data_IF_087342277412
#
_entry.id   IF_087342277412
#
_cell.length_a   1.000
_cell.length_b   1.000
_cell.length_c   1.000
_cell.angle_alpha   90.00
_cell.angle_beta   90.00
_cell.angle_gamma   90.00
#
_symmetry.space_group_name_H-M   'P 1'
#
loop_
_entity.id
_entity.type
_entity.pdbx_description
1 polymer ?
#
# COMPACT_ATOMS: atom_id res chain seq x y z
N UNK A 1 -20.51 37.03 -2.02
CA UNK A 1 -19.67 35.88 -2.29
C UNK A 1 -19.44 35.09 -1.13
N UNK A 2 -20.34 33.56 -1.29
CA UNK A 2 -20.29 33.04 -0.13
C UNK A 2 -18.82 31.94 -0.47
N UNK A 3 -18.09 32.16 0.58
CA UNK A 3 -16.49 31.36 0.70
C UNK A 3 -17.21 30.13 1.44
N UNK A 4 -17.55 28.93 0.77
CA UNK A 4 -17.59 27.75 1.56
C UNK A 4 -16.38 27.93 1.95
N UNK A 5 -16.53 27.15 3.23
CA UNK A 5 -14.97 26.32 4.09
C UNK A 5 -14.87 25.33 3.16
N UNK A 6 -13.37 25.25 2.09
CA UNK A 6 -13.15 23.37 2.04
C UNK A 6 -13.75 22.44 2.87
N UNK A 7 -14.24 21.46 2.01
CA UNK A 7 -14.72 20.22 2.89
C UNK A 7 -14.08 20.08 4.10
N UNK A 8 -14.22 19.45 5.12
CA UNK A 8 -13.60 19.29 6.39
C UNK A 8 -12.85 17.71 6.04
N UNK A 9 -11.55 17.36 5.62
CA UNK A 9 -11.10 16.04 5.07
C UNK A 9 -11.06 15.41 6.72
N UNK A 10 -11.95 14.10 6.33
CA UNK A 10 -11.29 13.09 7.52
C UNK A 10 -10.51 12.57 7.88
N UNK A 11 -9.52 12.36 9.02
CA UNK A 11 -8.23 12.31 9.39
C UNK A 11 -7.66 11.07 8.72
N UNK A 12 -8.26 10.08 8.53
CA UNK A 12 -8.16 8.98 8.11
C UNK A 12 -7.26 9.21 6.40
N UNK A 13 -8.47 9.88 5.75
CA UNK A 13 -8.07 10.17 4.42
C UNK A 13 -6.45 11.84 4.03
N UNK A 14 -6.38 12.53 5.41
CA UNK A 14 -5.14 13.37 5.24
C UNK A 14 -4.11 12.45 6.02
N UNK A 15 -4.67 11.72 6.74
CA UNK A 15 -2.90 10.44 6.25
C UNK A 15 -2.89 9.91 5.42
N UNK A 16 -4.09 8.87 4.94
CA UNK A 16 -3.68 8.72 3.36
C UNK A 16 -2.55 9.41 2.11
N UNK A 17 -3.39 10.77 1.83
CA UNK A 17 -3.07 11.62 1.51
C UNK A 17 -1.12 11.69 1.88
N UNK A 18 -1.42 12.62 3.15
CA UNK A 18 -0.05 12.73 3.44
C UNK A 18 1.35 11.87 3.14
N UNK A 19 1.20 9.98 3.36
CA UNK A 19 1.65 8.97 2.78
C UNK A 19 2.08 9.16 1.44
N UNK A 20 0.93 9.39 0.64
CA UNK A 20 0.75 9.12 -0.92
C UNK A 20 1.87 10.38 -1.15
N UNK A 21 1.82 11.43 -0.83
CA UNK A 21 3.16 12.76 -1.23
C UNK A 21 4.27 11.97 -0.66
N UNK A 22 4.10 11.62 0.27
CA UNK A 22 5.46 11.31 1.21
C UNK A 22 6.17 10.02 -0.22
N UNK A 23 5.96 9.22 -0.47
CA UNK A 23 6.13 8.22 -1.48
C UNK A 23 6.39 8.90 -3.20
N UNK A 24 5.66 10.17 -2.95
CA UNK A 24 5.99 10.61 -4.43
C UNK A 24 7.01 11.36 -4.37
N UNK A 25 7.36 11.82 -3.20
CA UNK A 25 8.69 12.36 -3.11
C UNK A 25 10.05 11.93 -2.81
N UNK A 26 9.69 11.02 -2.19
CA UNK A 26 10.68 9.82 -1.88
C UNK A 26 10.30 8.57 -2.69
N UNK A 27 10.20 8.54 -4.24
CA UNK A 27 10.08 7.22 -4.83
C UNK A 27 10.81 6.03 -4.88
N UNK A 28 12.18 6.21 -3.83
CA UNK A 28 12.94 5.26 -3.56
C UNK A 28 12.37 4.19 -2.30
N UNK A 29 11.79 4.73 -1.43
CA UNK A 29 11.61 4.73 -0.24
C UNK A 29 10.50 3.57 -0.31
N UNK A 30 10.78 2.06 0.23
CA UNK A 30 9.75 1.27 0.40
C UNK A 30 8.45 1.55 1.71
N UNK A 31 9.20 2.11 2.88
CA UNK A 31 8.25 2.54 4.05
C UNK A 31 9.00 4.25 4.51
N UNK A 32 8.15 4.32 5.64
CA UNK A 32 8.82 5.65 6.71
C UNK A 32 8.48 4.87 7.75
N UNK A 33 9.42 5.65 8.74
CA UNK A 33 9.43 5.86 10.08
C UNK A 33 7.78 6.51 10.44
N UNK A 34 7.18 6.42 11.81
CA UNK A 34 6.03 7.48 12.17
C UNK A 34 6.55 8.90 12.11
N UNK A 35 7.98 8.95 13.02
CA UNK A 35 8.56 10.24 12.70
C UNK A 35 8.53 10.72 11.67
N UNK A 36 9.56 10.38 10.63
CA UNK A 36 9.61 10.90 8.98
C UNK A 36 7.97 11.00 8.69
N UNK A 37 6.93 10.39 9.06
CA UNK A 37 5.39 10.66 8.15
C UNK A 37 4.91 11.96 9.05
N UNK A 38 5.52 12.05 10.78
CA UNK A 38 4.93 13.39 11.08
C UNK A 38 5.43 14.53 11.44
N UNK A 39 6.85 14.07 11.01
CA UNK A 39 7.44 15.38 10.17
C UNK A 39 7.12 15.92 8.96
N UNK A 40 6.88 15.42 7.70
CA UNK A 40 6.38 15.74 6.86
C UNK A 40 4.85 16.22 6.98
N UNK A 41 4.20 15.66 7.73
CA UNK A 41 2.80 16.25 8.02
C UNK A 41 2.82 18.03 8.39
N UNK A 42 3.88 18.09 9.13
CA UNK A 42 3.93 19.30 10.28
C UNK A 42 4.65 20.27 9.00
N UNK A 43 5.75 20.11 7.89
CA UNK A 43 6.40 20.78 7.11
C UNK A 43 6.10 20.68 5.89
N UNK A 44 5.88 19.66 5.46
CA UNK A 44 5.02 20.20 3.89
C UNK A 44 4.34 21.24 3.39
N UNK A 45 4.47 22.32 2.49
CA UNK A 45 3.53 23.19 2.31
C UNK A 45 2.47 22.54 1.73
N UNK A 46 2.61 21.49 1.29
CA UNK A 46 1.38 20.63 0.35
C UNK A 46 0.60 20.05 1.26
N UNK A 47 1.17 19.48 2.23
CA UNK A 47 -0.10 19.14 3.58
C UNK A 47 -0.57 19.94 4.34
N UNK A 48 0.61 21.42 4.65
CA UNK A 48 -0.42 22.23 5.22
C UNK A 48 -1.56 22.96 4.19
N UNK A 49 -1.61 22.75 3.26
CA UNK A 49 -2.51 22.91 2.10
C UNK A 49 -4.39 22.70 2.59
N UNK A 50 -3.93 21.27 3.43
CA UNK A 50 -5.07 20.68 3.97
C UNK A 50 -5.77 21.56 5.14
N UNK A 51 -5.31 22.28 5.84
CA UNK A 51 -5.65 22.66 7.42
C UNK A 51 -4.22 22.73 8.29
N UNK A 52 -4.65 22.89 9.38
CA UNK A 52 -4.14 22.74 10.62
C UNK A 52 -3.92 20.96 10.78
N UNK A 53 -2.66 20.56 11.65
CA UNK A 53 -2.79 19.21 12.04
C UNK A 53 -3.44 18.75 13.13
N UNK A 54 -4.22 17.88 12.76
CA UNK A 54 -5.07 18.24 14.11
C UNK A 54 -4.59 16.74 15.02
N UNK A 55 -4.77 16.77 16.32
CA UNK A 55 -4.14 15.95 17.30
C UNK A 55 -4.71 14.34 17.16
N UNK A 56 -5.83 13.52 16.37
CA UNK A 56 -5.85 12.33 16.31
C UNK A 56 -4.77 12.38 14.76
N UNK A 57 -4.17 13.21 14.33
CA UNK A 57 -3.51 12.55 13.41
C UNK A 57 -2.47 11.60 13.09
N UNK A 58 -1.72 11.69 14.60
CA UNK A 58 -0.94 10.70 15.07
C UNK A 58 -1.21 9.36 15.81
N UNK A 59 -2.59 9.04 16.12
CA UNK A 59 -3.38 8.05 16.44
C UNK A 59 -3.67 7.05 15.23
N UNK A 60 -4.34 8.15 13.72
CA UNK A 60 -4.51 7.45 12.99
C UNK A 60 -2.92 6.46 12.34
N UNK A 61 -1.97 7.28 12.27
CA UNK A 61 -0.68 6.96 11.80
C UNK A 61 -0.43 5.78 12.52
N UNK A 62 -0.52 5.56 14.01
CA UNK A 62 0.24 4.86 14.88
C UNK A 62 -0.92 3.39 14.78
N UNK A 63 -2.01 3.60 14.92
CA UNK A 63 -3.50 2.86 15.08
C UNK A 63 -4.58 2.35 13.86
N UNK A 64 -5.36 3.47 13.90
CA UNK A 64 -6.43 3.33 13.25
C UNK A 64 -6.71 3.51 11.91
N UNK A 65 -5.30 4.04 11.15
CA UNK A 65 -5.61 3.25 9.79
C UNK A 65 -4.75 2.52 9.41
N UNK A 66 -3.94 1.59 10.17
CA UNK A 66 -2.62 0.72 9.76
C UNK A 66 -3.38 -1.02 9.83
N UNK A 67 -3.81 -1.40 8.70
CA UNK A 67 -4.63 -2.21 8.50
C UNK A 67 -4.34 -3.79 9.28
N UNK A 68 -2.73 -4.50 9.52
CA UNK A 68 -2.55 -5.51 10.11
C UNK A 68 -2.15 -5.05 11.52
N UNK A 69 -2.97 -4.47 12.49
CA UNK A 69 -3.15 -4.17 13.39
C UNK A 69 -4.66 -4.20 13.90
N UNK A 70 -5.42 -4.46 15.01
CA UNK A 70 -7.01 -4.92 15.32
C UNK A 70 -6.91 -3.21 15.54
N UNK A 71 -8.46 -3.19 15.25
CA UNK A 71 -9.39 -2.03 15.08
C UNK A 71 -9.50 -1.55 16.20
N UNK A 72 -9.22 0.09 16.24
CA UNK A 72 -9.41 0.43 17.68
C UNK A 72 -9.95 2.25 17.55
N UNK A 73 -10.84 2.79 17.13
CA UNK A 73 -12.34 2.30 16.62
C UNK A 73 -12.65 2.16 15.20
N UNK A 74 -11.91 2.77 14.23
CA UNK A 74 -11.78 2.39 13.25
C UNK A 74 -11.49 1.91 12.20
N UNK A 75 -12.24 1.18 11.12
CA UNK A 75 -11.71 0.09 10.57
C UNK A 75 -10.95 0.39 9.30
N UNK A 76 -9.94 1.61 9.26
CA UNK A 76 -9.47 1.80 8.17
C UNK A 76 -8.07 1.02 7.53
N UNK A 77 -8.20 0.77 6.29
CA UNK A 77 -6.47 -0.46 5.63
C UNK A 77 -5.96 0.24 5.13
N UNK A 78 -5.39 1.47 5.57
CA UNK A 78 -4.77 3.01 4.51
C UNK A 78 -3.80 2.81 4.66
N UNK A 79 -2.85 2.00 5.57
CA UNK A 79 -1.36 2.02 5.87
C UNK A 79 -0.95 0.42 6.47
N UNK A 80 -0.34 0.12 6.15
CA UNK A 80 0.66 -1.32 6.85
C UNK A 80 2.00 -0.96 7.58
N UNK A 81 1.45 -2.09 8.29
CA UNK A 81 3.12 -2.20 9.16
C UNK A 81 4.46 -2.98 8.86
N UNK A 82 4.93 -2.40 7.93
CA UNK A 82 6.49 -3.13 7.52
C UNK A 82 7.19 -3.77 8.49
N UNK A 83 7.41 -3.08 9.61
CA UNK A 83 7.88 -3.51 10.97
C UNK A 83 7.80 -2.66 12.02
N UNK A 84 8.43 -2.99 13.06
CA UNK A 84 8.03 -1.90 14.40
C UNK A 84 7.98 -0.39 13.83
N UNK A 85 7.25 0.18 14.34
CA UNK A 85 7.06 1.97 14.16
C UNK A 85 7.23 2.37 12.26
N UNK A 86 7.50 1.53 11.49
CA UNK A 86 7.37 1.94 9.85
C UNK A 86 6.07 1.38 9.60
N UNK A 87 5.74 2.53 8.51
CA UNK A 87 4.53 2.30 7.83
C UNK A 87 4.57 2.46 5.71
N UNK A 88 3.79 1.95 5.35
CA UNK A 88 4.01 2.64 4.05
C UNK A 88 1.87 2.34 3.53
N UNK A 89 1.68 2.87 2.18
CA UNK A 89 0.16 2.32 1.63
C UNK A 89 -0.38 0.93 2.02
N UNK A 90 -1.54 0.91 2.30
CA UNK A 90 -2.03 -0.25 1.99
C UNK A 90 -1.87 -0.74 0.57
N UNK A 91 -1.75 -1.92 -0.17
CA UNK A 91 -2.03 -2.05 -1.64
C UNK A 91 -2.56 -3.21 -1.30
N UNK A 92 -3.74 -3.65 -3.11
CA UNK A 92 -4.12 -4.92 -2.69
C UNK A 92 -3.29 -6.37 -2.65
N UNK A 93 -3.82 -6.82 -1.40
CA UNK A 93 -2.98 -7.92 -1.91
C UNK A 93 -2.25 -8.14 0.14
N UNK A 94 -2.26 -6.81 0.15
CA UNK A 94 -1.44 -7.25 1.79
C UNK A 94 -2.08 -7.47 2.77
N UNK A 95 -1.44 -8.57 3.84
CA UNK A 95 -2.22 -8.84 5.22
C UNK A 95 -2.90 -7.83 5.83
N UNK A 96 -4.21 -8.30 6.33
CA UNK A 96 -4.95 -7.02 7.15
C UNK A 96 -5.41 -7.89 8.50
N UNK A 97 -5.82 -7.45 9.94
CA UNK A 97 -6.29 -7.95 10.60
C UNK A 97 -8.13 -8.10 10.47
N UNK A 98 -8.29 -9.44 10.37
CA UNK A 98 -9.70 -10.05 10.48
C UNK A 98 -11.27 -8.85 10.70
N UNK A 99 -10.68 -8.18 12.06
CA UNK A 99 -11.80 -7.35 12.33
C UNK A 99 -11.77 -5.63 11.58
N UNK A 100 -10.93 -6.00 10.44
CA UNK A 100 -11.02 -4.74 9.59
C UNK A 100 -11.34 -4.81 8.39
N UNK A 101 -12.23 -6.22 8.70
CA UNK A 101 -12.95 -6.53 6.83
C UNK A 101 -14.23 -5.68 6.60
N UNK A 102 -14.03 -5.00 5.13
CA UNK A 102 -15.02 -4.00 4.68
C UNK A 102 -14.80 -2.92 5.01
N UNK A 103 -12.88 -2.48 6.01
CA UNK A 103 -12.67 -0.95 6.03
C UNK A 103 -11.79 -0.58 4.70
N UNK A 104 -12.12 0.84 4.67
CA UNK A 104 -11.69 1.44 3.60
C UNK A 104 -10.27 1.62 3.53
N UNK A 105 -9.63 1.10 2.59
CA UNK A 105 -8.16 1.10 1.94
C UNK A 105 -8.21 2.37 1.29
N UNK A 106 -9.14 2.92 0.12
CA UNK A 106 -8.22 4.28 -0.54
C UNK A 106 -9.57 5.01 -0.44
N UNK A 107 -9.30 6.34 -0.27
CA UNK A 107 -10.38 7.45 -0.40
C UNK A 107 -11.42 6.74 -1.37
N UNK A 108 -12.86 7.08 -1.62
CA UNK A 108 -13.61 7.10 -2.86
C UNK A 108 -13.33 8.75 -3.43
N UNK A 109 -13.36 9.10 -4.58
CA UNK A 109 -13.33 9.98 -5.36
C UNK A 109 -14.90 10.77 -4.94
N UNK A 110 -14.79 11.75 -5.17
CA UNK A 110 -15.62 12.70 -5.15
C UNK A 110 -16.56 12.86 -3.29
N UNK A 111 -16.49 11.59 -2.94
CA UNK A 111 -17.06 11.87 -0.95
C UNK A 111 -15.88 11.92 -0.20
N UNK A 112 -14.84 11.38 -0.59
CA UNK A 112 -13.94 11.45 0.31
C UNK A 112 -12.59 12.58 -0.10
N UNK A 113 -12.74 13.37 -1.11
CA UNK A 113 -11.92 13.70 -1.66
C UNK A 113 -12.46 14.78 -2.36
N UNK A 114 -11.74 15.89 -2.21
CA UNK A 114 -12.19 17.40 -2.60
C UNK A 114 -11.94 17.19 -4.52
N UNK A 115 -12.50 17.61 -5.14
CA UNK A 115 -12.32 17.65 -6.56
C UNK A 115 -11.20 18.08 -6.86
N UNK A 116 -10.40 18.84 -6.38
CA UNK A 116 -8.99 19.38 -7.05
C UNK A 116 -8.47 17.83 -6.89
N UNK A 117 -8.02 16.96 -5.63
CA UNK A 117 -7.62 15.99 -5.09
C UNK A 117 -8.19 14.37 -6.14
N UNK A 118 -9.18 14.49 -6.14
CA UNK A 118 -10.02 13.37 -6.87
C UNK A 118 -9.21 12.47 -7.78
N UNK A 119 -8.95 13.15 -8.85
CA UNK A 119 -8.66 12.36 -10.16
C UNK A 119 -6.83 12.43 -10.08
N UNK A 120 -5.95 12.97 -9.50
CA UNK A 120 -4.26 13.17 -9.29
C UNK A 120 -4.25 12.30 -8.21
N UNK A 121 -4.39 12.23 -7.47
CA UNK A 121 -4.17 11.52 -6.17
C UNK A 121 -4.04 10.24 -6.16
N UNK A 122 -5.38 9.67 -6.68
CA UNK A 122 -5.92 8.05 -7.20
C UNK A 122 -5.23 7.64 -8.26
N UNK A 123 -4.96 8.46 -9.33
CA UNK A 123 -3.75 8.31 -10.15
C UNK A 123 -2.38 7.95 -9.57
N UNK A 124 -2.12 8.80 -8.69
CA UNK A 124 -0.62 8.70 -8.43
C UNK A 124 -0.66 7.74 -7.51
N UNK A 125 -1.72 6.84 -6.91
CA UNK A 125 -1.40 6.01 -5.95
C UNK A 125 -1.76 4.74 -6.95
N UNK A 126 -2.65 4.61 -7.90
CA UNK A 126 -2.44 3.54 -8.79
C UNK A 126 -0.99 3.16 -9.32
N UNK A 127 -0.14 4.24 -9.92
CA UNK A 127 0.91 4.14 -10.39
C UNK A 127 1.90 3.63 -9.47
N UNK A 128 1.69 4.22 -8.00
CA UNK A 128 2.53 3.57 -7.22
C UNK A 128 2.48 2.52 -6.87
N UNK A 129 1.22 1.82 -6.54
CA UNK A 129 1.09 0.35 -6.64
C UNK A 129 1.65 -0.76 -8.14
N UNK A 130 1.47 -0.07 -8.85
CA UNK A 130 2.27 -0.68 -10.48
C UNK A 130 3.93 -0.60 -10.10
N UNK A 131 4.01 0.19 -10.19
CA UNK A 131 6.05 -0.13 -9.39
C UNK A 131 6.25 -0.26 -8.77
N UNK A 132 5.63 -0.80 -7.80
CA UNK A 132 6.31 -1.25 -6.54
C UNK A 132 5.51 -3.24 -6.83
N UNK A 133 4.63 -3.18 -7.45
CA UNK A 133 4.01 -4.74 -7.99
C UNK A 133 5.12 -5.04 -8.53
N UNK A 134 5.88 -4.70 -10.00
CA UNK A 134 6.50 -4.75 -10.50
C UNK A 134 8.24 -4.91 -9.60
N UNK A 135 8.59 -4.36 -9.08
CA UNK A 135 9.87 -4.18 -8.21
C UNK A 135 9.77 -5.67 -7.27
N UNK A 136 8.44 -5.69 -6.46
CA UNK A 136 7.93 -7.48 -5.57
C UNK A 136 8.22 -8.35 -6.61
N UNK A 137 7.65 -8.44 -8.24
CA UNK A 137 8.05 -9.34 -8.96
C UNK A 137 9.27 -9.73 -8.96
N UNK A 138 10.16 -8.62 -9.14
CA UNK A 138 11.50 -8.96 -9.53
C UNK A 138 12.13 -9.32 -8.50
N UNK A 139 11.97 -9.19 -7.44
CA UNK A 139 12.83 -9.50 -6.07
C UNK A 139 12.44 -11.16 -5.57
N UNK A 140 10.98 -11.63 -5.77
CA UNK A 140 10.45 -12.53 -5.62
C UNK A 140 11.29 -13.82 -5.79
N UNK A 141 11.81 -14.63 -5.04
CA UNK A 141 12.80 -15.88 -4.80
C UNK A 141 12.10 -16.99 -5.78
N UNK A 142 10.75 -17.36 -5.64
CA UNK A 142 10.16 -17.99 -6.54
C UNK A 142 9.58 -17.28 -7.63
N UNK A 143 9.70 -16.49 -8.45
CA UNK A 143 10.20 -15.83 -9.76
C UNK A 143 11.61 -15.99 -10.06
N UNK A 144 12.51 -15.91 -9.31
CA UNK A 144 13.77 -15.73 -9.83
C UNK A 144 14.05 -17.34 -10.23
N UNK A 145 13.37 -18.32 -9.48
CA UNK A 145 13.20 -20.20 -9.97
C UNK A 145 12.90 -20.49 -11.46
N UNK A 146 11.65 -19.95 -11.07
CA UNK A 146 10.92 -19.54 -12.92
C UNK A 146 11.81 -19.80 -14.60
N UNK A 147 11.74 -21.34 -14.81
CA UNK A 147 12.88 -21.46 -15.83
C UNK A 147 14.46 -22.21 -15.15
N UNK A 148 14.76 -22.00 -14.25
CA UNK A 148 15.92 -22.52 -13.58
C UNK A 148 15.60 -24.05 -14.03
N UNK A 149 14.37 -25.15 -13.72
CA UNK A 149 14.54 -26.29 -14.52
C UNK A 149 14.46 -26.39 -15.81
N UNK A 150 15.29 -25.61 -16.50
CA UNK A 150 14.91 -26.09 -17.48
C UNK A 150 15.86 -26.73 -18.66
N UNK A 151 17.20 -26.30 -17.76
CA UNK A 151 18.47 -27.58 -18.21
C UNK A 151 18.50 -28.77 -17.74
N UNK A 152 17.65 -28.77 -16.36
CA UNK A 152 17.61 -30.52 -15.70
C UNK A 152 16.21 -31.26 -16.49
N UNK A 153 15.83 -30.42 -17.58
CA UNK A 153 14.83 -31.37 -18.61
C UNK A 153 15.36 -31.43 -19.90
N UNK A 154 15.79 -31.09 -20.17
CA UNK A 154 16.80 -30.80 -21.86
C UNK A 154 16.78 -31.77 -22.59
N UNK A 155 17.04 -32.43 -21.50
CA UNK A 155 17.63 -33.87 -22.38
C UNK A 155 16.67 -34.87 -22.23
N UNK A 156 15.56 -34.79 -22.14
CA UNK A 156 14.41 -35.69 -21.34
C UNK A 156 13.09 -35.49 -21.92
N UNK A 157 12.68 -36.07 -22.69
CA UNK A 157 11.16 -35.91 -23.19
C UNK A 157 10.57 -36.35 -22.30
N UNK A 158 9.37 -35.07 -21.84
CA UNK A 158 8.28 -35.74 -20.61
C UNK A 158 8.02 -36.57 -20.51
N UNK A 159 6.98 -37.44 -21.88
CA UNK A 159 6.40 -38.64 -22.56
C UNK A 159 7.49 -39.56 -22.19
N UNK A 160 8.58 -39.91 -22.41
CA UNK A 160 9.40 -40.55 -22.27
C UNK A 160 9.86 -41.15 -21.03
N UNK A 161 9.64 -39.43 -20.19
CA UNK A 161 9.92 -40.16 -18.75
C UNK A 161 8.73 -40.60 -17.63
N UNK A 162 7.46 -40.24 -18.04
CA UNK A 162 6.33 -40.59 -17.89
C UNK A 162 5.99 -42.10 -18.44
N UNK A 163 6.41 -42.67 -19.85
CA UNK A 163 6.48 -43.82 -20.07
C UNK A 163 7.40 -44.89 -19.19
N UNK A 164 8.34 -44.55 -19.11
CA UNK A 164 9.90 -45.07 -18.22
C UNK A 164 9.16 -45.12 -16.61
N UNK A 165 8.57 -44.32 -16.23
CA UNK A 165 8.43 -44.27 -14.87
C UNK A 165 6.86 -45.14 -15.05
N UNK A 166 6.08 -45.69 -15.81
CA UNK A 166 4.88 -46.42 -16.16
C UNK A 166 5.25 -48.16 -16.23
N UNK A 167 6.29 -48.24 -16.63
CA UNK A 167 7.26 -49.59 -17.10
C UNK A 167 7.64 -50.12 -16.03
N UNK A 168 7.79 -49.28 -14.74
CA UNK A 168 8.33 -50.05 -13.37
C UNK A 168 7.55 -50.29 -12.41
N UNK A 169 6.37 -50.15 -13.21
CA UNK A 169 5.07 -50.43 -12.02
C UNK A 169 4.27 -51.78 -12.42
N UNK A 170 5.08 -52.43 -13.15
CA UNK A 170 4.29 -53.93 -13.49
C UNK A 170 5.12 -55.23 -12.83
#
# INVERSE_FOLDING_TARGET
MIIQSPPTLKVGIEVWLTVLMLHGEHPESVDFSIEEIMDFARHSPQRQSMGPLRPSFYAHVVQHCVANRPPSPARYRMLIETSPGRRRLFRPGDPYHPGRTGGKSVPRAFEDLPDYWCNGALQQYNAWCERNAEESAKNDPLLALYGSGKDLWADEHADEYIRRLREGWE
#
